data_IF_102093047951
#
_entry.id   IF_102093047951
#
_cell.length_a   1.000
_cell.length_b   1.000
_cell.length_c   1.000
_cell.angle_alpha   90.00
_cell.angle_beta   90.00
_cell.angle_gamma   90.00
#
_symmetry.space_group_name_H-M   'P 1'
#
loop_
_entity.id
_entity.type
_entity.pdbx_description
1 polymer ?
#
# COMPACT_ATOMS: atom_id res chain seq x y z
N UNK A 1 -56.45 -62.92 8.32
CA UNK A 1 -55.59 -62.70 7.48
C UNK A 1 -56.20 -61.35 6.81
N UNK A 2 -55.14 -60.71 6.85
CA UNK A 2 -55.26 -59.14 6.30
C UNK A 2 -56.51 -58.64 6.22
N UNK A 3 -56.62 -57.09 6.75
CA UNK A 3 -55.58 -55.90 6.32
C UNK A 3 -55.95 -54.81 7.07
N UNK A 4 -54.95 -53.98 8.00
CA UNK A 4 -54.12 -52.87 7.31
C UNK A 4 -55.17 -51.71 7.56
N UNK A 5 -54.43 -50.80 8.96
CA UNK A 5 -54.71 -49.74 8.76
C UNK A 5 -53.81 -48.99 9.64
N UNK A 6 -52.49 -48.37 9.30
CA UNK A 6 -50.92 -47.67 10.13
C UNK A 6 -51.87 -46.09 10.34
N UNK A 7 -51.43 -45.97 11.44
CA UNK A 7 -51.63 -44.35 12.43
C UNK A 7 -49.96 -44.04 12.57
N UNK A 8 -48.96 -43.87 11.60
CA UNK A 8 -47.76 -43.46 11.90
C UNK A 8 -47.99 -42.42 13.10
N UNK A 9 -47.09 -42.59 14.01
CA UNK A 9 -46.84 -41.44 14.94
C UNK A 9 -45.70 -40.76 14.49
N UNK A 10 -45.42 -39.47 13.98
CA UNK A 10 -45.02 -38.37 13.43
C UNK A 10 -44.26 -37.73 14.64
N UNK A 11 -43.26 -37.71 15.37
CA UNK A 11 -42.33 -37.33 16.20
C UNK A 11 -42.04 -35.61 15.47
N UNK A 12 -42.52 -35.17 15.78
CA UNK A 12 -41.56 -33.18 15.67
C UNK A 12 -40.77 -33.29 16.17
N UNK A 13 -39.17 -33.66 16.23
CA UNK A 13 -38.29 -32.98 16.96
C UNK A 13 -37.93 -31.68 16.56
N UNK A 14 -38.36 -30.60 17.58
CA UNK A 14 -38.14 -29.39 17.23
C UNK A 14 -36.70 -29.23 17.30
N UNK A 15 -35.58 -28.92 16.55
CA UNK A 15 -34.34 -28.40 16.51
C UNK A 15 -34.51 -27.21 16.95
N UNK A 16 -34.08 -26.65 18.27
CA UNK A 16 -33.26 -24.96 18.52
C UNK A 16 -32.18 -25.15 18.23
N UNK A 17 -32.34 -23.99 16.90
CA UNK A 17 -31.18 -23.58 16.05
C UNK A 17 -30.76 -22.69 17.13
N UNK A 18 -29.84 -22.81 17.71
CA UNK A 18 -29.53 -21.27 18.77
C UNK A 18 -28.72 -20.78 17.27
N UNK A 19 -29.13 -19.65 16.98
CA UNK A 19 -28.46 -18.41 16.63
C UNK A 19 -27.96 -17.46 17.38
N UNK A 20 -26.86 -18.21 17.87
CA UNK A 20 -25.57 -17.23 18.28
C UNK A 20 -25.70 -16.08 17.19
N UNK A 21 -25.60 -14.65 18.29
CA UNK A 21 -25.58 -13.58 17.09
C UNK A 21 -23.76 -13.70 17.15
N UNK A 22 -23.33 -13.61 15.92
CA UNK A 22 -21.70 -13.97 15.85
C UNK A 22 -21.52 -12.04 16.00
N UNK A 23 -20.86 -12.12 16.96
CA UNK A 23 -20.56 -10.61 17.44
C UNK A 23 -19.07 -10.52 17.36
N UNK A 24 -18.47 -10.10 16.60
CA UNK A 24 -16.95 -9.95 16.54
C UNK A 24 -16.59 -9.47 17.87
N UNK A 25 -15.42 -10.14 18.60
CA UNK A 25 -14.64 -9.68 19.45
C UNK A 25 -13.28 -9.04 19.22
N UNK A 26 -13.10 -7.79 20.03
CA UNK A 26 -11.99 -7.73 20.05
C UNK A 26 -10.82 -8.45 21.14
N UNK A 27 -9.93 -9.06 20.36
CA UNK A 27 -8.46 -9.20 20.80
C UNK A 27 -7.27 -8.35 20.87
N UNK A 28 -6.26 -7.73 22.61
CA UNK A 28 -5.56 -6.78 22.76
C UNK A 28 -4.11 -7.87 22.84
N UNK A 29 -3.23 -7.27 22.09
CA UNK A 29 -1.75 -7.82 21.99
C UNK A 29 -0.76 -6.92 22.60
N UNK A 30 0.47 -7.06 23.12
CA UNK A 30 1.30 -6.51 23.93
C UNK A 30 2.44 -7.21 24.39
N UNK A 31 3.42 -6.66 23.63
CA UNK A 31 4.72 -8.09 23.99
C UNK A 31 5.52 -7.70 24.78
N UNK A 32 5.37 -6.21 25.53
CA UNK A 32 6.01 -5.91 26.83
C UNK A 32 5.21 -6.57 28.36
N UNK A 33 4.32 -7.16 28.16
CA UNK A 33 4.01 -8.20 29.10
C UNK A 33 4.78 -9.51 29.71
N UNK A 34 4.80 -9.64 30.90
CA UNK A 34 5.63 -10.98 31.55
C UNK A 34 4.58 -12.35 31.08
N UNK A 35 3.71 -12.83 30.75
CA UNK A 35 2.59 -13.64 30.79
C UNK A 35 1.07 -13.12 29.87
N UNK A 36 0.97 -13.88 29.07
CA UNK A 36 -0.29 -13.94 28.32
C UNK A 36 -1.59 -14.33 29.11
N UNK A 37 -2.51 -13.16 29.38
CA UNK A 37 -3.43 -13.11 29.78
C UNK A 37 -4.63 -13.72 28.84
N UNK A 38 -5.86 -13.56 28.90
CA UNK A 38 -7.31 -14.00 27.95
C UNK A 38 -7.02 -13.24 26.67
N UNK A 39 -6.37 -11.94 26.37
CA UNK A 39 -6.71 -11.54 25.44
C UNK A 39 -8.03 -10.32 25.45
N UNK A 40 -8.64 -10.04 26.35
CA UNK A 40 -9.99 -9.25 26.33
C UNK A 40 -9.78 -7.93 26.90
N UNK A 41 -8.55 -7.44 26.96
CA UNK A 41 -8.38 -6.41 27.20
C UNK A 41 -6.97 -6.24 27.60
N UNK A 42 -6.52 -4.84 27.34
CA UNK A 42 -4.87 -4.23 27.81
C UNK A 42 -4.43 -5.04 28.87
N UNK A 43 -5.01 -5.20 29.87
CA UNK A 43 -4.85 -5.80 31.46
C UNK A 43 -4.39 -6.98 31.31
N UNK A 44 -4.99 -7.62 30.24
CA UNK A 44 -5.22 -9.06 30.23
C UNK A 44 -4.44 -9.34 28.95
N UNK A 45 -3.68 -8.76 27.97
CA UNK A 45 -3.34 -9.02 26.76
C UNK A 45 -2.76 -10.25 26.51
N UNK A 46 -2.67 -10.68 25.53
CA UNK A 46 -1.70 -11.94 25.07
C UNK A 46 -0.51 -10.77 24.51
N UNK A 47 0.49 -11.95 24.92
CA UNK A 47 1.91 -11.50 24.58
C UNK A 47 2.67 -11.71 23.22
N UNK A 48 1.75 -12.56 22.34
CA UNK A 48 2.57 -12.70 20.74
C UNK A 48 1.32 -12.72 20.24
N UNK A 49 1.41 -12.47 18.67
CA UNK A 49 -0.01 -11.82 17.55
C UNK A 49 -0.15 -13.20 17.44
N UNK A 50 0.14 -14.07 17.09
CA UNK A 50 0.19 -16.01 17.00
C UNK A 50 -1.13 -16.51 18.50
N UNK A 51 -0.84 -16.10 19.40
CA UNK A 51 -1.74 -16.35 20.40
C UNK A 51 -3.15 -15.54 20.39
N UNK A 52 -3.13 -14.28 19.92
CA UNK A 52 -4.15 -13.99 19.69
C UNK A 52 -5.19 -14.68 18.61
N UNK A 53 -4.54 -14.65 17.47
CA UNK A 53 -5.25 -14.69 16.06
C UNK A 53 -5.76 -16.53 16.41
N UNK A 54 -4.85 -16.91 17.38
CA UNK A 54 -5.24 -18.51 17.47
C UNK A 54 -6.64 -18.68 18.14
N UNK A 55 -7.12 -17.76 18.60
CA UNK A 55 -8.28 -17.60 19.67
C UNK A 55 -9.24 -17.13 18.63
N UNK A 56 -8.81 -16.18 17.56
CA UNK A 56 -9.55 -15.41 17.12
C UNK A 56 -10.09 -15.88 16.17
N UNK A 57 -11.66 -15.48 15.82
CA UNK A 57 -13.18 -16.38 14.50
C UNK A 57 -13.46 -15.32 13.51
N UNK A 58 -13.99 -15.76 12.32
CA UNK A 58 -14.49 -14.56 11.23
C UNK A 58 -15.03 -13.69 12.17
N UNK A 59 -14.04 -12.38 11.41
CA UNK A 59 -14.57 -11.34 11.77
C UNK A 59 -14.03 -10.16 13.28
N UNK A 60 -13.39 -11.28 13.60
CA UNK A 60 -12.85 -10.48 15.16
C UNK A 60 -11.73 -9.39 14.56
N UNK A 61 -11.05 -8.43 15.69
CA UNK A 61 -10.40 -7.56 15.43
C UNK A 61 -9.35 -7.97 16.56
N UNK A 62 -7.79 -7.57 16.46
CA UNK A 62 -6.93 -7.89 16.98
C UNK A 62 -6.25 -6.44 17.03
N UNK A 63 -6.11 -6.06 18.21
CA UNK A 63 -5.28 -4.76 18.55
C UNK A 63 -3.79 -4.68 19.01
N UNK A 64 -2.53 -4.08 18.10
CA UNK A 64 -1.43 -4.85 18.73
C UNK A 64 -0.23 -3.34 19.44
N UNK A 65 -0.12 -3.61 20.43
CA UNK A 65 0.83 -2.55 20.59
C UNK A 65 2.24 -2.25 20.21
N UNK A 66 2.78 -1.26 20.20
CA UNK A 66 4.31 -1.01 19.73
C UNK A 66 4.86 -2.24 20.03
N UNK A 67 5.93 -2.86 19.39
CA UNK A 67 6.85 -3.67 20.00
C UNK A 67 7.15 -4.41 18.86
N UNK A 68 8.43 -5.48 19.07
CA UNK A 68 8.61 -6.07 18.37
C UNK A 68 8.44 -7.56 18.13
N UNK A 69 7.60 -8.33 17.35
CA UNK A 69 7.02 -9.42 17.45
C UNK A 69 7.89 -10.41 16.59
N UNK A 70 8.71 -10.90 16.97
CA UNK A 70 9.47 -12.46 16.35
C UNK A 70 8.74 -13.45 15.76
N UNK A 71 7.65 -13.13 14.69
CA UNK A 71 7.05 -14.27 14.65
C UNK A 71 6.65 -14.17 12.92
N UNK A 72 5.98 -15.20 12.66
CA UNK A 72 5.30 -15.38 11.23
C UNK A 72 3.35 -15.45 11.61
N UNK A 73 3.24 -14.98 11.09
CA UNK A 73 1.38 -14.67 11.73
C UNK A 73 0.56 -15.41 10.08
N UNK A 74 -0.72 -16.03 10.69
CA UNK A 74 -1.55 -16.26 9.49
C UNK A 74 -2.95 -15.65 9.78
N UNK A 75 -3.66 -14.93 9.19
CA UNK A 75 -4.84 -14.44 9.14
C UNK A 75 -5.78 -15.10 8.05
N UNK A 76 -6.78 -15.46 8.58
CA UNK A 76 -7.88 -16.22 7.92
C UNK A 76 -9.53 -15.78 8.05
N UNK A 77 -10.11 -15.89 7.17
CA UNK A 77 -11.73 -15.56 7.00
C UNK A 77 -12.16 -14.22 7.97
N UNK A 78 -11.91 -12.74 7.40
CA UNK A 78 -12.59 -11.58 7.54
C UNK A 78 -11.96 -10.90 8.71
N UNK A 79 -10.55 -11.68 8.75
CA UNK A 79 -9.88 -11.21 10.63
C UNK A 79 -9.13 -9.27 10.04
N UNK A 80 -9.47 -8.72 11.44
CA UNK A 80 -8.92 -7.77 11.37
C UNK A 80 -7.84 -7.49 12.64
N UNK A 81 -6.37 -6.65 11.86
CA UNK A 81 -5.30 -6.95 12.79
C UNK A 81 -5.08 -5.56 12.52
N UNK A 82 -4.49 -4.57 13.83
CA UNK A 82 -4.53 -3.80 14.32
C UNK A 82 -2.90 -3.17 14.75
N UNK A 83 -1.96 -2.10 14.02
CA UNK A 83 -1.01 -1.53 14.71
C UNK A 83 -0.90 -0.50 15.24
N UNK A 84 -0.02 -0.21 16.22
CA UNK A 84 -0.17 1.32 16.12
C UNK A 84 -0.65 1.79 17.46
N UNK A 85 -0.80 0.60 19.34
CA UNK A 85 -1.57 1.09 19.89
C UNK A 85 -0.02 1.34 20.98
N UNK A 86 -0.05 2.24 21.88
CA UNK A 86 1.09 2.40 22.68
C UNK A 86 1.25 1.33 23.79
N UNK A 87 2.30 1.18 24.44
CA UNK A 87 2.21 -0.01 25.21
C UNK A 87 1.37 0.17 26.58
N UNK A 88 0.40 -0.94 26.48
CA UNK A 88 -0.47 -1.09 27.65
C UNK A 88 -2.01 -0.29 27.51
N UNK A 89 -2.00 0.08 25.79
CA UNK A 89 -2.72 0.10 25.34
C UNK A 89 -3.15 2.22 25.39
N UNK A 90 -4.25 2.50 24.22
CA UNK A 90 -4.82 3.68 24.10
C UNK A 90 -5.47 4.28 23.08
N UNK A 91 -5.13 5.25 22.63
CA UNK A 91 -5.56 6.12 21.29
C UNK A 91 -4.71 5.13 20.10
N UNK A 92 -5.08 4.91 19.38
CA UNK A 92 -4.33 4.51 18.19
C UNK A 92 -3.52 5.31 17.23
N UNK A 93 -1.97 5.56 17.01
CA UNK A 93 -1.76 6.23 16.16
C UNK A 93 -0.49 5.42 15.36
N UNK A 94 -0.60 4.49 14.16
CA UNK A 94 0.39 3.90 13.60
C UNK A 94 1.39 4.43 13.07
N UNK A 95 1.71 5.92 12.94
CA UNK A 95 2.78 7.05 12.76
C UNK A 95 3.42 7.05 14.00
N UNK A 96 3.06 6.66 14.94
CA UNK A 96 3.91 7.29 16.37
C UNK A 96 4.35 5.95 16.59
N UNK A 97 2.90 4.95 16.74
CA UNK A 97 3.57 3.32 18.00
C UNK A 97 3.90 2.25 16.73
N UNK A 98 5.05 2.15 16.89
CA UNK A 98 5.99 1.32 15.64
C UNK A 98 5.45 -0.40 16.16
N UNK A 99 4.55 -1.20 15.68
CA UNK A 99 4.40 -2.32 15.44
C UNK A 99 5.04 -2.86 14.38
N UNK A 100 5.93 -3.87 14.58
CA UNK A 100 6.68 -5.07 13.70
C UNK A 100 6.40 -5.98 14.11
N UNK A 101 6.41 -7.00 13.16
CA UNK A 101 6.35 -7.94 12.55
C UNK A 101 7.30 -8.49 12.16
N UNK A 102 8.44 -9.68 12.34
CA UNK A 102 9.86 -9.66 12.37
C UNK A 102 9.64 -11.11 11.99
N UNK A 103 9.81 -11.75 10.52
CA UNK A 103 9.95 -13.39 10.33
C UNK A 103 11.07 -13.61 10.36
N UNK A 104 12.27 -13.37 11.09
CA UNK A 104 13.45 -13.97 11.26
C UNK A 104 13.72 -15.23 11.72
N UNK A 105 12.75 -15.81 12.58
CA UNK A 105 12.38 -16.94 12.85
C UNK A 105 11.53 -17.86 11.93
N UNK A 106 11.32 -17.27 11.43
CA UNK A 106 10.07 -18.38 10.67
C UNK A 106 10.77 -18.50 9.10
N UNK A 107 11.06 -20.00 8.79
CA UNK A 107 12.14 -20.45 7.76
C UNK A 107 10.65 -20.87 6.87
N UNK A 108 11.47 -20.37 5.78
CA UNK A 108 10.78 -20.82 4.89
C UNK A 108 9.18 -20.00 4.19
N UNK A 109 8.67 -18.64 5.15
CA UNK A 109 7.40 -18.41 5.39
C UNK A 109 7.62 -17.35 5.18
N UNK A 110 6.43 -16.59 4.50
CA UNK A 110 5.95 -14.84 4.77
C UNK A 110 6.08 -14.64 5.98
N UNK A 111 6.38 -13.12 6.35
CA UNK A 111 5.73 -12.75 7.78
C UNK A 111 4.59 -12.44 7.81
N UNK A 112 3.33 -12.62 6.87
CA UNK A 112 1.52 -12.31 7.57
C UNK A 112 1.31 -13.16 5.81
N UNK A 113 0.70 -14.04 6.35
CA UNK A 113 -0.52 -14.90 5.26
C UNK A 113 -1.44 -14.41 5.52
N UNK A 114 -2.25 -13.75 4.37
CA UNK A 114 -3.95 -13.96 4.20
C UNK A 114 -4.80 -14.55 3.47
N UNK A 115 -5.86 -14.66 3.78
CA UNK A 115 -6.57 -15.34 3.09
C UNK A 115 -7.87 -14.32 2.29
N UNK A 116 -9.56 -14.32 2.46
CA UNK A 116 -10.22 -13.33 2.22
C UNK A 116 -10.91 -12.60 3.58
N UNK A 117 -11.11 -11.63 2.79
CA UNK A 117 -11.77 -10.26 3.36
C UNK A 117 -10.89 -9.93 4.96
N UNK A 118 -9.67 -10.30 4.85
CA UNK A 118 -8.75 -9.97 5.76
C UNK A 118 -7.97 -8.32 5.96
N UNK A 119 -7.91 -7.32 6.97
CA UNK A 119 -7.66 -6.35 6.99
C UNK A 119 -6.34 -6.37 7.63
N UNK A 120 -5.07 -5.66 7.58
CA UNK A 120 -3.67 -5.75 7.64
C UNK A 120 -3.27 -3.92 7.65
N UNK A 121 -3.52 -3.64 8.86
CA UNK A 121 -3.33 -2.07 8.69
C UNK A 121 -2.31 -1.86 10.42
N UNK A 122 -1.32 -0.56 9.47
CA UNK A 122 -0.92 0.05 10.06
C UNK A 122 0.75 -1.09 11.28
N UNK A 123 1.27 -1.54 10.65
CA UNK A 123 2.37 -2.55 10.84
C UNK A 123 3.99 -2.23 10.09
N UNK A 124 4.78 -2.74 10.80
CA UNK A 124 6.33 -2.83 9.64
C UNK A 124 6.31 -4.46 9.56
N UNK A 125 6.97 -4.80 8.25
CA UNK A 125 6.84 -6.04 7.93
C UNK A 125 8.42 -6.34 7.50
N UNK A 126 9.08 -7.20 7.94
CA UNK A 126 10.41 -7.57 7.94
C UNK A 126 11.09 -9.08 8.42
N UNK A 127 12.26 -8.99 7.39
CA UNK A 127 12.79 -10.44 7.18
C UNK A 127 11.84 -11.37 7.28
N UNK A 128 11.30 -11.57 6.69
CA UNK A 128 10.22 -12.57 5.60
C UNK A 128 11.18 -13.25 4.93
N UNK A 129 11.12 -14.72 4.72
CA UNK A 129 12.01 -15.66 3.80
C UNK A 129 10.89 -16.07 2.47
N UNK A 130 9.71 -15.89 2.55
CA UNK A 130 8.85 -16.47 1.37
C UNK A 130 8.38 -17.75 1.60
N UNK A 131 7.08 -17.70 1.64
CA UNK A 131 6.09 -19.38 1.49
C UNK A 131 6.83 -19.91 0.67
N UNK A 132 7.36 -21.37 1.14
CA UNK A 132 7.87 -22.48 0.20
C UNK A 132 6.70 -23.24 0.09
N UNK A 133 6.47 -23.60 -1.60
CA UNK A 133 5.77 -24.31 -1.97
C UNK A 133 6.32 -25.68 -2.66
N UNK A 134 5.38 -26.59 -3.10
CA UNK A 134 5.96 -27.89 -3.54
C UNK A 134 6.44 -27.80 -4.97
N UNK A 135 6.94 -27.03 -5.08
CA UNK A 135 8.19 -26.49 -6.53
C UNK A 135 9.20 -25.62 -6.30
N UNK A 136 9.59 -25.80 -5.00
CA UNK A 136 10.92 -24.92 -4.51
C UNK A 136 10.98 -23.90 -5.21
N UNK A 137 9.53 -23.21 -5.23
CA UNK A 137 9.33 -21.85 -5.38
C UNK A 137 9.05 -21.41 -3.96
N UNK A 138 9.51 -20.16 -3.75
CA UNK A 138 8.91 -18.72 -3.26
C UNK A 138 7.99 -17.95 -2.83
N UNK A 139 6.98 -17.52 -2.01
CA UNK A 139 5.99 -16.57 -2.43
C UNK A 139 5.76 -15.36 -1.64
N UNK A 140 5.88 -14.13 -1.66
CA UNK A 140 5.38 -13.53 -0.57
C UNK A 140 6.25 -13.24 0.59
N UNK A 141 7.27 -12.61 0.65
CA UNK A 141 8.76 -12.54 1.62
C UNK A 141 7.93 -12.07 2.82
N UNK A 142 7.33 -10.58 2.52
CA UNK A 142 6.48 -9.83 3.72
C UNK A 142 4.96 -10.33 4.09
N UNK A 143 4.49 -10.41 2.58
CA UNK A 143 3.06 -10.74 2.37
C UNK A 143 2.41 -11.86 1.55
N UNK A 144 2.44 -13.09 1.56
CA UNK A 144 1.54 -13.97 0.73
C UNK A 144 0.04 -13.66 1.35
N UNK A 145 -0.79 -13.36 -0.14
CA UNK A 145 -2.26 -13.75 -0.01
C UNK A 145 -2.78 -14.10 -1.21
N UNK A 146 -3.98 -15.03 -0.85
CA UNK A 146 -3.89 -16.68 -1.59
C UNK A 146 -5.94 -16.26 -1.17
N UNK A 147 -6.33 -16.43 -2.53
CA UNK A 147 -7.67 -16.85 -2.63
C UNK A 147 -9.09 -16.38 -2.13
N UNK A 148 -9.02 -14.59 -2.19
CA UNK A 148 -9.83 -13.65 -1.75
C UNK A 148 -9.35 -12.55 -1.59
N UNK A 149 -10.04 -11.43 -1.95
CA UNK A 149 -9.83 -10.24 -1.49
C UNK A 149 -9.23 -9.63 0.19
N UNK A 150 -7.88 -8.83 -0.15
CA UNK A 150 -7.51 -8.57 1.38
C UNK A 150 -7.22 -6.57 1.34
N UNK A 151 -7.36 -5.96 2.46
CA UNK A 151 -6.45 -4.83 2.60
C UNK A 151 -5.59 -4.85 3.04
N UNK A 152 -4.63 -4.00 2.24
CA UNK A 152 -3.33 -3.98 2.46
C UNK A 152 -3.31 -2.17 2.79
N UNK A 153 -2.99 -1.78 4.34
CA UNK A 153 -2.57 -0.52 4.21
C UNK A 153 -2.47 -0.14 5.46
N UNK A 154 -1.43 1.37 5.46
CA UNK A 154 -0.90 2.05 6.43
C UNK A 154 0.68 1.11 6.68
N UNK A 155 1.47 0.56 5.92
CA UNK A 155 1.91 -0.70 6.69
C UNK A 155 3.45 -0.11 5.40
N UNK A 156 4.92 -0.23 6.64
CA UNK A 156 6.09 -0.39 5.82
C UNK A 156 6.57 -1.91 6.10
N UNK A 157 6.11 -2.11 4.39
CA UNK A 157 7.08 -3.40 4.26
C UNK A 157 7.89 -3.24 3.50
N UNK A 158 9.35 -4.01 4.19
CA UNK A 158 10.70 -4.11 4.76
C UNK A 158 11.78 -4.78 4.26
N UNK A 159 13.39 -4.83 3.88
CA UNK A 159 13.62 -5.88 4.11
C UNK A 159 13.91 -7.36 4.21
N UNK A 160 12.08 -7.46 3.02
CA UNK A 160 11.89 -8.99 3.18
C UNK A 160 12.77 -9.45 1.75
N UNK A 161 13.16 -10.75 1.82
CA UNK A 161 14.03 -11.42 0.94
C UNK A 161 13.81 -12.47 0.47
N UNK A 162 13.14 -13.15 -0.96
CA UNK A 162 12.94 -14.22 -1.40
C UNK A 162 13.78 -14.61 -2.47
N UNK A 163 14.20 -15.73 -1.48
CA UNK A 163 15.68 -16.36 -2.23
C UNK A 163 15.13 -18.05 -2.96
N UNK A 164 14.99 -17.98 -4.15
CA UNK A 164 14.34 -19.55 -4.66
C UNK A 164 15.29 -19.88 -6.07
N UNK A 165 15.71 -21.01 -6.34
CA UNK A 165 16.15 -21.45 -7.68
C UNK A 165 14.98 -21.43 -8.43
N UNK A 166 13.85 -21.89 -8.30
CA UNK A 166 12.70 -22.27 -9.43
C UNK A 166 11.85 -21.26 -9.71
N UNK A 167 11.74 -20.13 -8.76
CA UNK A 167 10.79 -18.79 -8.48
C UNK A 167 10.79 -18.50 -7.24
N UNK A 168 10.93 -17.05 -7.46
CA UNK A 168 10.78 -16.18 -5.98
C UNK A 168 10.13 -15.03 -6.24
N UNK A 169 8.87 -15.05 -6.13
CA UNK A 169 7.78 -14.16 -6.11
C UNK A 169 7.32 -13.22 -5.65
N UNK A 170 7.36 -11.65 -5.45
CA UNK A 170 6.52 -10.88 -4.33
C UNK A 170 8.05 -10.36 -3.47
N UNK A 171 8.72 -9.59 -3.53
CA UNK A 171 9.80 -9.82 -2.23
C UNK A 171 8.70 -8.94 -0.98
N UNK A 172 8.26 -8.42 -1.23
CA UNK A 172 6.97 -7.35 -0.15
C UNK A 172 6.02 -8.00 -0.41
N UNK A 173 5.50 -8.36 -1.12
CA UNK A 173 3.76 -9.25 -1.52
C UNK A 173 3.73 -9.73 -2.55
N UNK A 174 2.75 -10.67 -2.33
CA UNK A 174 2.74 -11.73 -3.36
C UNK A 174 1.08 -11.81 -3.09
N UNK A 175 0.25 -11.72 -4.79
CA UNK A 175 -1.08 -11.83 -4.91
C UNK A 175 -1.59 -13.19 -5.56
N UNK A 176 -2.38 -13.96 -4.96
CA UNK A 176 -2.79 -15.34 -6.00
C UNK A 176 -4.26 -15.18 -5.80
N UNK A 177 -5.01 -15.74 -7.24
CA UNK A 177 -6.84 -15.27 -7.13
C UNK A 177 -7.37 -14.54 -5.84
N UNK A 178 -6.72 -13.54 -5.74
CA UNK A 178 -6.69 -12.11 -5.15
C UNK A 178 -6.64 -11.10 -5.61
N UNK A 179 -8.19 -10.39 -5.58
CA UNK A 179 -8.86 -9.09 -6.01
C UNK A 179 -8.49 -8.02 -4.76
N UNK A 180 -7.26 -7.86 -4.37
CA UNK A 180 -7.05 -7.16 -3.34
C UNK A 180 -6.75 -5.57 -3.33
N UNK A 181 -7.04 -5.07 -2.41
CA UNK A 181 -6.69 -3.33 -2.00
C UNK A 181 -5.71 -3.25 -1.40
N UNK A 182 -4.52 -2.48 -2.07
CA UNK A 182 -3.25 -2.18 -1.21
C UNK A 182 -2.89 -0.90 -1.81
N UNK A 183 -3.27 0.27 -0.45
CA UNK A 183 -2.83 1.40 -0.17
C UNK A 183 -2.26 2.02 0.88
N UNK A 184 -1.43 2.92 0.51
CA UNK A 184 -1.17 4.07 1.61
C UNK A 184 0.32 2.97 2.18
N UNK A 185 0.74 1.92 1.97
CA UNK A 185 2.13 1.53 2.22
C UNK A 185 3.18 2.12 1.41
N UNK A 186 4.39 1.84 2.42
CA UNK A 186 5.75 1.88 2.13
C UNK A 186 6.32 0.78 1.44
N UNK A 187 6.87 0.75 0.61
CA UNK A 187 7.18 -0.52 0.59
C UNK A 187 8.33 -0.13 -0.23
N UNK A 188 9.93 -0.71 0.70
CA UNK A 188 11.05 -0.43 0.03
C UNK A 188 12.20 -1.58 0.61
N UNK A 189 13.10 -1.67 -0.25
CA UNK A 189 14.27 -2.62 -0.20
C UNK A 189 13.89 -3.70 0.21
N UNK A 190 12.96 -4.92 -0.38
CA UNK A 190 12.66 -5.57 -0.51
C UNK A 190 13.30 -6.47 -1.83
N UNK A 191 13.75 -7.59 -1.76
CA UNK A 191 14.42 -8.52 -2.98
C UNK A 191 13.66 -9.68 -2.86
N UNK A 192 13.81 -9.95 -4.88
CA UNK A 192 13.51 -11.50 -4.73
C UNK A 192 14.59 -11.81 -5.88
N UNK A 193 15.36 -12.86 -5.85
CA UNK A 193 16.26 -13.50 -6.69
C UNK A 193 16.09 -14.97 -7.06
N UNK A 194 16.89 -15.51 -8.50
CA UNK A 194 16.27 -16.37 -8.92
C UNK A 194 15.59 -16.32 -9.87
N UNK A 195 14.73 -17.19 -10.68
CA UNK A 195 13.80 -16.80 -11.95
C UNK A 195 12.76 -16.11 -11.55
N UNK A 196 12.42 -15.69 -10.74
CA UNK A 196 11.43 -15.23 -10.59
C UNK A 196 11.05 -13.47 -10.10
N UNK A 197 10.04 -12.76 -10.39
CA UNK A 197 9.82 -11.42 -10.34
C UNK A 197 9.16 -10.82 -9.24
N UNK A 198 9.18 -9.63 -9.44
CA UNK A 198 8.31 -8.71 -8.46
C UNK A 198 8.77 -8.51 -7.39
N UNK A 199 10.26 -7.94 -7.33
CA UNK A 199 10.85 -7.36 -6.04
C UNK A 199 10.17 -6.70 -4.90
N UNK A 200 9.31 -5.77 -5.62
CA UNK A 200 7.87 -5.58 -3.94
C UNK A 200 6.65 -5.94 -4.54
N UNK A 201 6.17 -6.04 -5.54
CA UNK A 201 4.81 -6.77 -5.77
C UNK A 201 4.73 -7.92 -6.76
N UNK A 202 3.88 -8.82 -6.65
CA UNK A 202 3.87 -9.99 -7.28
C UNK A 202 2.45 -10.35 -7.53
N UNK A 203 1.78 -10.59 -8.89
CA UNK A 203 0.33 -10.42 -8.96
C UNK A 203 -0.27 -11.83 -10.38
N UNK A 204 -0.87 -12.78 -9.53
CA UNK A 204 -1.44 -13.55 -10.58
C UNK A 204 -2.59 -13.82 -10.66
N UNK A 205 -3.25 -14.16 -11.22
CA UNK A 205 -4.70 -13.98 -11.53
C UNK A 205 -5.70 -13.17 -11.07
N UNK A 206 -5.25 -11.75 -10.86
CA UNK A 206 -5.64 -11.31 -9.81
C UNK A 206 -6.03 -9.80 -10.60
N UNK A 207 -7.24 -9.08 -9.46
CA UNK A 207 -7.49 -7.83 -10.64
C UNK A 207 -7.75 -6.56 -8.83
N UNK A 208 -6.35 -6.66 -8.73
CA UNK A 208 -6.09 -5.42 -7.23
C UNK A 208 -6.63 -4.36 -7.99
N UNK A 209 -6.83 -3.33 -6.65
CA UNK A 209 -6.96 -2.15 -6.73
C UNK A 209 -5.41 -1.56 -5.51
N UNK A 210 -4.40 -0.73 -6.27
CA UNK A 210 -3.22 -0.73 -5.99
C UNK A 210 -2.83 1.05 -6.04
N UNK A 211 -3.12 1.82 -5.23
CA UNK A 211 -3.40 3.57 -5.06
C UNK A 211 -2.69 3.88 -3.71
N UNK A 212 -1.71 5.12 -4.07
CA UNK A 212 -1.84 6.08 -2.73
C UNK A 212 -0.20 5.12 -2.39
N UNK A 213 0.62 4.42 -3.07
CA UNK A 213 2.20 3.83 -2.76
C UNK A 213 3.14 4.07 -2.76
N UNK A 214 4.58 4.57 -1.75
CA UNK A 214 5.52 4.37 -2.08
C UNK A 214 6.20 3.39 -2.32
N UNK A 215 7.08 2.89 -3.67
CA UNK A 215 7.39 1.58 -4.07
C UNK A 215 8.79 2.10 -3.92
N UNK A 216 9.86 1.98 -3.69
CA UNK A 216 11.04 2.42 -3.94
C UNK A 216 12.30 1.40 -3.61
N UNK A 217 13.54 1.37 -4.12
CA UNK A 217 14.67 0.93 -3.99
C UNK A 217 14.33 -0.49 -3.56
N UNK A 218 13.15 -1.01 -3.72
CA UNK A 218 12.87 -2.30 -4.27
C UNK A 218 13.89 -3.22 -5.59
N UNK A 219 14.32 -4.73 -5.35
CA UNK A 219 15.50 -5.37 -6.20
C UNK A 219 14.62 -6.59 -6.68
N UNK A 220 14.52 -6.57 -8.03
CA UNK A 220 14.13 -7.75 -8.55
C UNK A 220 15.29 -8.36 -9.36
N UNK A 221 15.98 -9.52 -9.06
CA UNK A 221 17.29 -9.75 -9.49
C UNK A 221 16.95 -11.07 -10.35
N UNK A 222 15.89 -11.43 -11.02
CA UNK A 222 15.64 -12.75 -11.74
C UNK A 222 15.90 -11.68 -13.08
N UNK A 223 16.17 -12.44 -14.22
CA UNK A 223 16.49 -12.35 -15.30
C UNK A 223 14.42 -11.79 -15.71
N UNK A 224 14.41 -11.06 -16.91
CA UNK A 224 13.57 -11.04 -17.48
C UNK A 224 12.20 -10.23 -16.70
N UNK A 225 12.25 -9.87 -15.56
CA UNK A 225 11.14 -9.46 -14.70
C UNK A 225 11.60 -8.11 -13.63
N UNK A 226 9.59 -7.67 -13.88
CA UNK A 226 9.65 -6.03 -13.11
C UNK A 226 9.71 -6.29 -11.73
N UNK A 227 9.77 -4.88 -10.77
CA UNK A 227 9.94 -4.57 -9.60
C UNK A 227 8.37 -4.78 -9.61
N UNK A 228 7.01 -4.74 -10.11
CA UNK A 228 5.90 -4.66 -9.97
C UNK A 228 5.52 -5.94 -11.01
N UNK A 229 5.00 -7.30 -10.72
CA UNK A 229 4.80 -7.86 -11.98
C UNK A 229 4.02 -8.53 -11.99
N UNK A 230 3.00 -8.58 -13.05
CA UNK A 230 1.76 -9.03 -13.32
C UNK A 230 1.67 -9.95 -14.44
N UNK A 231 0.93 -11.04 -13.72
CA UNK A 231 0.60 -12.00 -14.90
C UNK A 231 -1.33 -12.66 -15.14
N UNK A 232 -1.71 -12.47 -16.17
CA UNK A 232 -3.06 -13.11 -16.12
C UNK A 232 -3.83 -11.79 -15.55
N UNK A 233 -3.43 -10.90 -15.12
CA UNK A 233 -4.10 -9.73 -14.01
C UNK A 233 -4.21 -8.51 -14.89
N UNK A 234 -5.18 -8.36 -14.22
CA UNK A 234 -5.95 -6.65 -14.52
C UNK A 234 -6.59 -5.91 -13.20
N UNK A 235 -5.55 -4.92 -13.23
CA UNK A 235 -5.90 -3.89 -12.04
C UNK A 235 -6.16 -2.70 -12.28
N UNK A 236 -6.36 -1.43 -11.13
CA UNK A 236 -6.39 -0.49 -11.38
C UNK A 236 -5.16 0.11 -10.75
N UNK A 237 -3.77 0.68 -11.18
CA UNK A 237 -3.00 1.70 -10.65
C UNK A 237 -2.75 2.60 -10.23
N UNK A 238 -3.06 3.60 -9.40
CA UNK A 238 -3.17 4.97 -9.27
C UNK A 238 -3.02 5.48 -8.01
N UNK A 239 -2.37 7.03 -8.65
CA UNK A 239 -1.73 8.15 -7.85
C UNK A 239 -0.86 7.22 -6.40
N UNK A 240 0.18 6.44 -6.99
CA UNK A 240 1.33 5.67 -6.90
C UNK A 240 2.99 6.28 -6.99
N UNK A 241 3.99 6.58 -6.08
CA UNK A 241 4.97 7.30 -6.89
C UNK A 241 6.13 5.48 -6.53
N UNK A 242 6.44 5.00 -7.57
CA UNK A 242 7.07 3.95 -8.26
C UNK A 242 8.46 4.37 -8.40
N UNK A 243 9.59 4.42 -7.68
CA UNK A 243 10.84 5.32 -7.61
C UNK A 243 12.33 4.44 -7.36
N UNK A 244 13.08 4.21 -8.18
CA UNK A 244 14.65 3.90 -7.91
C UNK A 244 14.29 2.52 -7.38
N UNK A 245 13.15 1.50 -8.05
CA UNK A 245 13.60 0.41 -8.27
C UNK A 245 14.50 -0.39 -9.14
N UNK A 246 15.23 -1.57 -8.92
CA UNK A 246 16.41 -1.91 -9.75
C UNK A 246 15.60 -3.53 -10.07
N UNK A 247 15.00 -3.74 -11.33
CA UNK A 247 15.36 -5.00 -12.25
C UNK A 247 16.48 -5.36 -12.88
N UNK A 248 16.62 -6.49 -13.17
CA UNK A 248 18.03 -6.93 -13.99
C UNK A 248 17.74 -6.40 -15.66
N UNK A 249 16.55 -6.73 -15.94
CA UNK A 249 16.34 -6.30 -17.32
C UNK A 249 15.01 -4.98 -16.69
N UNK A 250 13.87 -4.84 -16.00
CA UNK A 250 13.21 -4.43 -16.08
C UNK A 250 12.56 -3.51 -14.77
N UNK A 251 12.79 -2.29 -14.56
CA UNK A 251 13.00 -1.57 -13.09
C UNK A 251 11.35 -1.26 -12.75
N UNK A 252 10.57 -0.82 -13.50
CA UNK A 252 9.10 -0.05 -13.47
C UNK A 252 8.16 -1.35 -13.13
N UNK A 253 6.93 -1.41 -14.36
CA UNK A 253 6.10 -2.22 -14.68
C UNK A 253 6.66 -3.32 -15.35
N UNK A 254 6.50 -4.77 -14.75
CA UNK A 254 6.37 -6.04 -16.59
C UNK A 254 4.66 -6.38 -16.17
N UNK A 255 4.46 -6.45 -17.11
CA UNK A 255 2.94 -7.22 -17.60
C UNK A 255 3.00 -8.18 -18.67
N UNK A 256 2.48 -9.42 -18.62
CA UNK A 256 2.50 -10.70 -18.75
C UNK A 256 0.90 -11.12 -19.14
N UNK A 257 0.23 -10.96 -20.34
CA UNK A 257 -1.39 -11.18 -20.57
C UNK A 257 -2.33 -10.47 -19.40
N UNK A 258 -1.70 -9.17 -19.24
CA UNK A 258 -2.03 -8.15 -18.44
C UNK A 258 -2.21 -6.50 -19.17
N UNK A 259 -3.37 -6.26 -18.79
CA UNK A 259 -3.38 -5.08 -19.24
C UNK A 259 -4.27 -3.94 -18.04
N UNK A 260 -3.39 -3.68 -17.24
CA UNK A 260 -4.07 -3.07 -15.88
C UNK A 260 -4.10 -1.33 -16.88
N UNK A 261 -5.38 -0.60 -15.73
CA UNK A 261 -5.26 0.74 -15.74
C UNK A 261 -4.21 1.71 -14.79
N UNK A 262 -3.68 2.13 -15.64
CA UNK A 262 -2.28 3.31 -14.77
C UNK A 262 -2.81 4.30 -14.96
N UNK A 263 -2.37 5.43 -14.06
CA UNK A 263 -3.16 6.56 -14.34
C UNK A 263 -2.50 7.47 -12.97
N UNK A 264 -2.28 8.46 -12.97
CA UNK A 264 -1.99 9.35 -12.07
C UNK A 264 -0.41 8.95 -11.62
N UNK A 265 0.22 7.96 -11.71
CA UNK A 265 1.41 7.67 -11.27
C UNK A 265 2.68 8.42 -11.58
N UNK A 266 3.98 8.27 -10.60
CA UNK A 266 5.04 8.80 -10.89
C UNK A 266 5.82 7.32 -10.70
N UNK A 267 6.21 7.25 -12.24
CA UNK A 267 7.18 6.61 -12.67
C UNK A 267 8.65 6.83 -12.71
N UNK A 268 9.36 6.45 -11.65
CA UNK A 268 10.44 7.70 -11.74
C UNK A 268 12.24 7.21 -11.68
N UNK A 269 13.16 7.09 -12.50
CA UNK A 269 14.16 6.28 -11.72
C UNK A 269 14.76 4.94 -11.41
N UNK A 270 13.86 4.31 -12.36
CA UNK A 270 13.91 2.79 -11.96
C UNK A 270 14.75 1.93 -13.29
N UNK A 271 15.69 1.06 -12.91
CA UNK A 271 16.44 0.54 -14.10
C UNK A 271 15.39 -0.18 -14.70
N UNK A 272 16.12 -0.26 -16.81
CA UNK A 272 15.13 -0.81 -17.31
C UNK A 272 14.10 0.37 -17.76
N UNK A 273 13.14 -0.11 -18.27
CA UNK A 273 11.81 0.85 -18.78
C UNK A 273 10.66 0.74 -17.58
N UNK A 274 10.08 1.98 -17.38
CA UNK A 274 9.01 2.56 -16.66
C UNK A 274 7.82 1.41 -16.96
N UNK A 275 7.62 1.10 -18.05
CA UNK A 275 6.32 0.04 -18.56
C UNK A 275 7.28 -0.70 -19.33
N UNK A 276 6.54 -1.99 -19.39
CA UNK A 276 7.09 -3.06 -20.11
C UNK A 276 5.79 -3.81 -20.19
N UNK A 277 5.34 -4.36 -21.31
CA UNK A 277 4.67 -5.38 -22.05
C UNK A 277 5.13 -6.62 -22.52
N UNK A 278 5.23 -7.95 -22.76
CA UNK A 278 5.47 -8.66 -22.82
C UNK A 278 4.88 -10.00 -24.05
N UNK A 279 3.93 -9.52 -24.35
CA UNK A 279 2.64 -10.59 -25.25
C UNK A 279 1.38 -9.76 -25.60
N UNK A 280 1.27 -9.71 -26.89
CA UNK A 280 0.14 -9.43 -27.68
C UNK A 280 -1.56 -9.01 -27.33
N UNK A 281 -1.36 -9.60 -26.25
CA UNK A 281 -3.00 -9.63 -25.13
C UNK A 281 -2.31 -8.57 -24.24
N UNK A 282 -1.33 -8.40 -23.87
CA UNK A 282 -0.94 -7.10 -22.74
C UNK A 282 -1.21 -5.47 -23.67
N UNK A 283 -1.85 -5.07 -22.81
CA UNK A 283 -2.46 -3.68 -23.46
C UNK A 283 -2.97 -2.59 -22.13
N UNK A 284 -1.39 -2.40 -21.21
CA UNK A 284 -2.15 -1.43 -20.48
C UNK A 284 -2.51 -0.06 -20.69
N UNK A 285 -3.65 0.73 -20.19
CA UNK A 285 -4.27 1.94 -20.34
C UNK A 285 -3.23 2.95 -19.58
N UNK A 286 -2.48 3.81 -20.43
CA UNK A 286 -1.52 4.68 -19.79
C UNK A 286 -2.36 6.00 -19.77
N UNK A 287 -3.32 6.08 -18.87
CA UNK A 287 -3.48 7.70 -18.33
C UNK A 287 -2.85 8.72 -18.10
N UNK A 288 -2.08 9.91 -18.36
CA UNK A 288 -1.68 10.96 -17.32
C UNK A 288 -0.63 10.10 -16.13
N UNK A 289 0.36 9.42 -16.16
CA UNK A 289 1.48 8.99 -15.18
C UNK A 289 2.75 10.32 -16.13
N UNK A 290 3.48 10.50 -15.19
CA UNK A 290 4.82 10.66 -15.35
C UNK A 290 5.77 9.73 -14.92
N UNK A 291 6.58 9.46 -16.79
CA UNK A 291 7.06 8.51 -16.83
C UNK A 291 8.39 9.30 -16.72
N UNK A 292 9.96 9.00 -16.30
CA UNK A 292 11.04 10.12 -16.04
C UNK A 292 12.03 9.64 -15.43
N UNK A 293 13.35 9.36 -16.45
CA UNK A 293 14.64 8.97 -16.51
C UNK A 293 14.75 7.24 -15.99
N UNK A 294 13.52 6.39 -16.40
CA UNK A 294 14.32 5.26 -16.33
C UNK A 294 15.18 5.01 -17.27
N UNK A 295 16.23 4.15 -16.80
CA UNK A 295 17.51 3.54 -17.50
C UNK A 295 16.97 3.36 -19.06
N UNK A 296 16.61 2.44 -19.21
CA UNK A 296 16.49 2.01 -21.00
C UNK A 296 15.28 2.82 -21.58
N UNK A 297 14.24 3.58 -20.98
CA UNK A 297 13.48 4.26 -21.73
C UNK A 297 11.61 4.05 -21.12
N UNK A 298 11.00 4.53 -21.25
CA UNK A 298 9.05 4.64 -20.96
C UNK A 298 8.61 3.87 -21.03
N UNK A 299 8.57 2.72 -21.97
CA UNK A 299 7.43 1.84 -22.02
C UNK A 299 8.41 0.80 -23.55
N UNK A 300 8.11 -0.31 -23.21
CA UNK A 300 8.53 -1.28 -24.33
C UNK A 300 7.19 -1.97 -24.48
N UNK A 301 6.76 -2.25 -25.83
CA UNK A 301 5.72 -2.37 -26.40
C UNK A 301 6.65 -3.83 -27.01
N UNK A 302 5.36 -5.01 -27.29
CA UNK A 302 6.11 -6.22 -27.02
C UNK A 302 6.16 -6.74 -28.64
N UNK A 303 7.12 -6.82 -29.03
CA UNK A 303 7.53 -7.86 -30.61
C UNK A 303 8.24 -6.23 -31.54
N UNK A 304 8.27 -5.32 -30.87
CA UNK A 304 9.69 -4.51 -31.47
C UNK A 304 9.97 -3.08 -31.31
N UNK A 305 9.07 -2.31 -30.34
CA UNK A 305 8.77 -0.65 -30.38
C UNK A 305 9.23 -0.43 -28.68
N UNK A 306 10.87 -0.16 -28.65
CA UNK A 306 10.89 0.47 -27.61
C UNK A 306 10.53 2.42 -27.68
N UNK A 307 9.65 2.37 -26.50
CA UNK A 307 9.68 4.19 -26.78
C UNK A 307 10.10 4.31 -25.78
N UNK A 308 11.12 5.33 -26.11
CA UNK A 308 12.24 6.13 -24.95
C UNK A 308 11.62 7.66 -24.57
N UNK A 309 10.74 8.44 -25.09
CA UNK A 309 10.01 9.55 -24.80
C UNK A 309 8.98 9.18 -24.89
N UNK A 310 7.77 9.99 -23.32
CA UNK A 310 6.48 10.48 -23.43
C UNK A 310 5.75 10.70 -24.98
N UNK A 311 6.74 11.44 -25.82
CA UNK A 311 6.10 11.80 -26.84
C UNK A 311 5.56 11.32 -27.46
N UNK A 312 6.32 9.89 -27.78
CA UNK A 312 6.23 8.73 -28.95
C UNK A 312 5.54 8.09 -28.48
N UNK A 313 5.20 8.04 -26.69
CA UNK A 313 4.36 6.63 -26.62
C UNK A 313 2.91 7.69 -26.36
N UNK A 314 2.57 8.48 -26.19
CA UNK A 314 1.23 9.34 -26.29
C UNK A 314 1.00 9.52 -28.10
N UNK A 315 1.71 9.44 -28.81
CA UNK A 315 1.41 9.06 -30.46
C UNK A 315 1.20 8.67 -31.40
N UNK A 316 1.92 6.97 -30.75
CA UNK A 316 1.98 5.84 -31.40
C UNK A 316 1.21 4.38 -30.70
N UNK A 317 0.92 4.63 -29.58
CA UNK A 317 0.25 3.44 -28.37
C UNK A 317 -1.09 4.24 -28.51
N UNK A 318 -2.16 3.33 -28.82
CA UNK A 318 -3.29 4.09 -28.38
C UNK A 318 -4.09 4.11 -27.58
N UNK A 319 -4.00 2.88 -26.46
CA UNK A 319 -3.70 3.14 -25.00
C UNK A 319 -3.27 4.39 -24.13
N UNK A 320 -2.50 5.10 -24.87
CA UNK A 320 -1.49 5.77 -23.74
C UNK A 320 -1.74 7.66 -24.67
N UNK A 321 -2.39 8.02 -23.58
CA UNK A 321 -2.43 9.67 -23.39
C UNK A 321 -1.95 10.54 -22.22
N UNK A 322 -1.88 11.79 -22.43
CA UNK A 322 -1.74 12.74 -21.47
C UNK A 322 -0.42 12.60 -20.24
N UNK A 323 0.41 11.38 -20.72
CA UNK A 323 1.45 11.16 -19.87
C UNK A 323 2.19 12.03 -19.92
N UNK A 324 3.49 12.39 -19.04
CA UNK A 324 4.09 13.11 -18.85
C UNK A 324 5.52 13.00 -19.01
N UNK A 325 6.74 13.39 -18.98
CA UNK A 325 7.91 13.12 -19.02
C UNK A 325 8.76 14.10 -18.39
N UNK A 326 8.69 14.53 -16.94
CA UNK A 326 9.35 15.65 -16.57
C UNK A 326 10.01 15.17 -14.86
N UNK A 327 10.78 16.01 -14.46
CA UNK A 327 11.35 15.73 -12.99
C UNK A 327 10.15 16.44 -12.23
N UNK A 328 9.94 15.16 -11.06
CA UNK A 328 9.17 15.48 -10.16
C UNK A 328 9.39 15.90 -8.92
N UNK A 329 11.01 16.84 -8.89
CA UNK A 329 10.82 17.51 -7.78
C UNK A 329 10.93 16.54 -6.81
N UNK A 330 11.02 15.54 -6.78
CA UNK A 330 11.34 14.89 -4.68
C UNK A 330 12.12 15.83 -3.85
N UNK A 331 11.87 16.03 -2.60
CA UNK A 331 12.41 16.59 -1.93
C UNK A 331 14.38 15.83 -1.70
N UNK A 332 14.13 14.44 -1.79
CA UNK A 332 15.23 13.80 -1.69
C UNK A 332 14.68 12.15 -2.11
N UNK A 333 15.67 11.52 -2.29
CA UNK A 333 16.09 9.94 -2.36
C UNK A 333 15.17 9.29 -1.07
N UNK A 334 13.97 8.86 -1.71
CA UNK A 334 13.15 8.12 -0.75
C UNK A 334 12.15 9.07 0.06
N UNK A 335 12.27 10.19 0.16
CA UNK A 335 11.61 11.22 0.56
C UNK A 335 10.44 12.02 -0.65
N UNK A 336 8.91 11.34 -0.76
CA UNK A 336 8.45 11.23 -2.18
C UNK A 336 7.60 12.51 -2.07
N UNK A 337 7.70 13.61 -1.33
CA UNK A 337 6.65 15.26 -1.00
C UNK A 337 7.36 15.82 -2.13
N UNK A 338 6.37 16.10 -3.13
CA UNK A 338 6.80 17.10 -4.10
C UNK A 338 7.60 18.70 -3.81
N UNK A 339 7.99 19.27 -4.46
CA UNK A 339 8.45 20.35 -4.20
C UNK A 339 7.88 21.46 -5.01
N UNK A 340 7.68 22.44 -4.59
CA UNK A 340 6.98 23.96 -5.29
C UNK A 340 7.75 23.78 -7.00
N UNK A 341 6.88 23.70 -7.90
CA UNK A 341 7.50 23.91 -9.23
C UNK A 341 7.55 22.90 -10.08
N UNK A 342 7.17 21.36 -9.11
CA UNK A 342 7.19 20.16 -9.81
C UNK A 342 5.70 20.11 -10.86
N UNK A 343 5.85 19.71 -12.09
CA UNK A 343 5.14 19.59 -13.43
C UNK A 343 4.13 18.49 -13.15
N UNK A 344 4.37 17.94 -11.85
CA UNK A 344 3.34 16.42 -11.71
C UNK A 344 2.40 17.67 -10.52
N UNK A 345 2.53 18.64 -10.26
CA UNK A 345 1.42 19.63 -9.44
C UNK A 345 -0.42 20.15 -9.96
N UNK A 346 -1.23 19.74 -9.54
CA UNK A 346 -2.26 20.48 -10.19
C UNK A 346 -2.55 19.60 -11.13
N UNK A 347 -1.79 18.39 -12.22
CA UNK A 347 -1.75 18.17 -13.42
C UNK A 347 -3.54 16.96 -13.70
N UNK A 348 -3.22 15.60 -12.72
CA UNK A 348 -3.89 14.75 -12.43
C UNK A 348 -5.16 14.46 -13.15
N UNK A 349 -5.56 13.46 -13.52
CA UNK A 349 -7.18 12.82 -13.79
C UNK A 349 -7.88 12.77 -11.99
N UNK A 350 -9.49 13.70 -11.91
CA UNK A 350 -9.79 12.63 -11.02
C UNK A 350 -10.43 11.72 -10.46
N UNK A 351 -11.13 11.43 -11.59
CA UNK A 351 -11.83 10.32 -11.55
C UNK A 351 -11.08 8.85 -11.51
N UNK A 352 -11.38 8.63 -9.80
CA UNK A 352 -10.61 7.01 -9.54
C UNK A 352 -9.92 7.66 -8.22
N UNK A 353 -8.71 8.87 -8.07
CA UNK A 353 -8.17 9.00 -7.57
C UNK A 353 -8.75 9.58 -5.84
N UNK A 354 -7.53 8.56 -5.11
CA UNK A 354 -8.03 8.44 -3.60
C UNK A 354 -8.13 9.86 -2.66
N UNK A 355 -9.57 10.27 -2.11
CA UNK A 355 -9.60 11.29 -1.48
C UNK A 355 -8.29 11.93 -0.43
N UNK A 356 -7.58 11.02 -0.34
CA UNK A 356 -6.33 11.60 0.57
C UNK A 356 -4.76 10.57 -0.01
N UNK A 357 -4.14 12.02 0.24
CA UNK A 357 -2.47 11.13 -0.14
C UNK A 357 -2.44 10.13 1.13
N UNK A 358 -0.46 10.16 0.97
CA UNK A 358 -0.15 8.87 1.99
C UNK A 358 0.08 9.84 3.24
N UNK A 359 0.35 10.98 3.71
CA UNK A 359 0.16 11.61 4.71
C UNK A 359 -0.88 12.23 5.45
N UNK A 360 -2.16 11.76 4.77
CA UNK A 360 -3.58 11.64 5.10
C UNK A 360 -3.74 13.41 4.59
N UNK A 361 -3.31 14.15 3.85
CA UNK A 361 -3.70 15.45 3.54
C UNK A 361 -5.17 15.08 2.34
N UNK A 362 -5.66 16.06 2.20
CA UNK A 362 -6.73 15.99 1.59
C UNK A 362 -6.27 16.60 -0.04
N UNK A 363 -7.24 15.18 -1.25
CA UNK A 363 -6.97 15.50 -2.45
C UNK A 363 -8.25 15.72 -2.95
N UNK A 364 -8.19 17.20 -4.14
CA UNK A 364 -6.88 17.66 -4.31
C UNK A 364 -6.47 18.81 -3.05
N UNK A 365 -5.45 19.48 -3.05
CA UNK A 365 -5.39 20.71 -2.55
C UNK A 365 -4.28 21.11 -3.48
N UNK A 366 -5.42 22.61 -4.65
CA UNK A 366 -5.27 23.19 -5.16
C UNK A 366 -6.21 23.11 -6.05
N UNK A 367 -5.93 23.32 -7.72
CA UNK A 367 -6.39 23.60 -9.02
C UNK A 367 -6.85 21.58 -9.32
N UNK A 368 -6.18 20.67 -9.31
CA UNK A 368 -6.27 19.50 -9.37
C UNK A 368 -5.43 18.49 -8.68
N UNK A 369 -5.70 17.73 -8.73
CA UNK A 369 -5.11 16.26 -7.99
C UNK A 369 -3.27 15.81 -8.53
N UNK A 370 -2.34 15.98 -7.57
CA UNK A 370 -0.86 15.82 -7.97
C UNK A 370 -0.81 14.35 -8.46
N UNK A 371 0.04 14.06 -9.19
CA UNK A 371 0.70 12.73 -9.92
C UNK A 371 1.21 12.33 -8.61
N UNK A 372 0.80 11.00 -8.19
CA UNK A 372 2.16 9.92 -7.44
C UNK A 372 1.21 9.79 -6.23
N UNK A 373 1.87 9.30 -4.89
CA UNK A 373 1.11 9.61 -3.70
C UNK A 373 1.18 10.42 -2.43
N UNK A 374 1.88 12.02 -3.42
CA UNK A 374 1.91 13.12 -2.58
C UNK A 374 0.63 13.84 -2.98
N UNK A 375 -0.19 14.85 -2.22
CA UNK A 375 -0.38 16.13 -2.84
C UNK A 375 0.19 17.20 -1.98
N UNK A 376 0.55 18.17 -2.47
CA UNK A 376 1.44 19.38 -2.16
C UNK A 376 0.71 19.69 -1.50
N UNK A 377 0.75 20.48 -0.19
CA UNK A 377 0.68 21.42 0.37
C UNK A 377 1.05 22.54 0.03
N UNK A 378 0.14 23.38 -1.00
CA UNK A 378 0.82 24.93 -1.53
C UNK A 378 1.05 25.70 -0.33
N UNK A 379 2.04 25.96 0.03
CA UNK A 379 2.67 27.09 1.14
C UNK A 379 1.38 28.00 1.00
N UNK A 380 0.42 28.47 1.74
CA UNK A 380 -0.17 29.65 1.58
C UNK A 380 0.60 30.70 1.11
N UNK A 381 0.60 31.66 0.71
CA UNK A 381 1.14 32.46 0.27
C UNK A 381 1.28 33.62 1.43
N UNK A 382 2.59 33.87 1.51
CA UNK A 382 3.32 34.02 2.81
C UNK A 382 1.96 35.12 3.56
N UNK A 383 1.37 34.76 4.60
CA UNK A 383 0.63 35.78 5.54
C UNK A 383 0.94 37.23 5.25
N UNK A 384 0.49 38.02 4.79
CA UNK A 384 1.08 39.31 4.82
C UNK A 384 1.21 39.41 6.42
N UNK A 385 2.40 39.62 7.58
CA UNK A 385 2.34 39.46 9.19
C UNK A 385 1.15 40.56 9.09
N UNK A 386 0.14 40.14 9.59
CA UNK A 386 -0.87 41.01 10.36
C UNK A 386 -0.37 42.03 11.28
N UNK A 387 0.61 41.25 12.14
CA UNK A 387 1.41 41.90 12.86
C UNK A 387 2.04 43.66 12.09
N UNK A 388 2.90 43.48 11.16
CA UNK A 388 2.88 45.02 9.83
C UNK A 388 1.45 46.22 9.91
N UNK A 389 0.61 45.18 9.48
CA UNK A 389 -1.17 45.88 9.13
C UNK A 389 -1.46 46.62 10.73
N UNK A 390 -1.02 45.66 11.74
CA UNK A 390 -1.46 46.11 12.91
C UNK A 390 -0.79 47.25 13.48
N UNK A 391 0.65 47.04 12.94
CA UNK A 391 1.59 48.11 13.84
C UNK A 391 1.32 49.20 13.18
N UNK A 392 1.52 49.41 11.93
CA UNK A 392 1.04 50.51 10.48
C UNK A 392 -0.68 51.31 11.48
N UNK A 393 -1.18 50.46 11.35
CA UNK A 393 -2.65 50.91 12.29
C UNK A 393 -2.49 51.47 13.91
N UNK A 394 -1.48 50.83 14.57
CA UNK A 394 -1.63 51.90 15.50
C UNK A 394 -0.54 52.93 15.48
N UNK A 395 0.68 53.08 14.28
CA UNK A 395 1.40 54.39 14.75
C UNK A 395 0.49 55.19 14.22
N UNK A 396 -0.22 54.73 13.22
CA UNK A 396 -1.35 55.96 12.06
C UNK A 396 -2.13 56.35 13.70
N UNK A 397 -2.87 55.98 14.64
CA UNK A 397 -3.55 56.25 15.83
C UNK A 397 -2.55 56.77 16.21
N UNK A 398 -1.03 56.36 16.90
CA UNK A 398 -0.44 57.91 17.77
C UNK A 398 -0.18 58.65 16.77
N UNK A 399 0.33 59.11 15.69
CA UNK A 399 0.68 60.20 14.97
C UNK A 399 -0.52 60.78 14.72
N UNK A 400 -2.13 60.67 14.98
CA UNK A 400 -2.97 61.50 14.59
C UNK A 400 -3.80 61.89 16.31
N UNK A 401 -3.12 60.93 17.34
CA UNK A 401 -3.04 61.66 18.53
C UNK A 401 -2.48 62.69 18.93
N UNK A 402 -0.63 62.22 18.18
CA UNK A 402 -0.01 63.52 18.50
C UNK A 402 -0.31 64.66 18.02
N UNK A 403 -0.71 65.01 16.61
CA UNK A 403 -1.42 66.00 15.65
C UNK A 403 -2.54 66.64 16.32
N UNK A 404 -3.43 66.12 17.50
CA UNK A 404 -4.36 66.40 18.22
C UNK A 404 -3.85 67.13 19.35
N UNK A 405 -3.01 66.82 19.96
CA UNK A 405 -2.22 67.25 21.34
C UNK A 405 -1.25 68.19 21.03
N UNK A 406 -1.02 68.74 19.74
CA UNK A 406 -0.33 69.97 19.17
C UNK A 406 -1.43 71.03 18.66
N UNK A 407 -2.24 70.42 18.68
CA UNK A 407 -3.43 71.99 18.07
C UNK A 407 -4.05 72.41 19.11
N UNK A 408 -3.41 71.60 20.81
CA UNK A 408 -4.83 72.57 22.42
C UNK A 408 -3.36 72.90 23.19
N UNK A 409 -2.21 73.04 23.00
CA UNK A 409 -0.93 73.65 23.59
C UNK A 409 -0.90 74.79 22.62
N UNK A 410 -0.98 75.97 23.94
CA UNK A 410 -0.87 77.94 23.34
C UNK A 410 0.56 77.81 22.86
#
# INVERSE_FOLDING_TARGET
MRTFLQQISILVSIVFIFVYPVYSMDYYVDESIGTSGDGLSWIQAKKTIVEALTLSHPGDTVHVAEGHYMEAVIMNDSLTLLGGYPTGGGFRDFRQYKTIIDGSKATAKSVVSMDSECILDGFTIINGSGTSTMIFSRLGGGIFCSGGPVIIRNNIIEYNNVNAVEGAYGGAIYLYDSDSTIHNNIIRMNSTAGYGGGGAIAVFNSSPHIYNNFIYANISKGAGNGVIYYVNSNGVVINNSICENSGTDEGGFFFRNSSPSLSNNIIYMNSGYGITETDTDSDPVCLRNDIFRNESGVYFDEGSTPYATVADLNRMVPEASENLECDPRFVSTGDYHLQPGSCCIDVGVNPGAPSIDLDNDSRPIGAGVDLGCDEVQQYDVPVYDFSLFIILQIIIVIMSYELLIKKWLP
#
